data_IF_951609748216
#
_entry.id   IF_951609748216
#
_cell.length_a   1.000
_cell.length_b   1.000
_cell.length_c   1.000
_cell.angle_alpha   90.00
_cell.angle_beta   90.00
_cell.angle_gamma   90.00
#
_symmetry.space_group_name_H-M   'P 1'
#
loop_
_entity.id
_entity.type
_entity.pdbx_description
1 polymer ?
#
# COMPACT_ATOMS: atom_id res chain seq x y z
N UNK A 1 68.27 -27.29 14.98
CA UNK A 1 66.90 -27.60 14.86
C UNK A 1 66.53 -26.57 14.77
N UNK A 2 65.90 -26.48 13.92
CA UNK A 2 64.88 -24.57 14.00
C UNK A 2 64.61 -24.76 12.47
N UNK A 3 63.67 -25.46 11.74
CA UNK A 3 62.72 -25.13 10.43
C UNK A 3 61.60 -24.21 10.97
N UNK A 4 62.12 -23.15 10.11
CA UNK A 4 60.50 -21.43 9.84
C UNK A 4 60.07 -22.09 8.59
N UNK A 5 58.55 -22.74 8.60
CA UNK A 5 58.19 -22.79 7.73
C UNK A 5 56.95 -21.67 7.45
N UNK A 6 57.02 -20.94 6.33
CA UNK A 6 56.62 -19.69 5.60
C UNK A 6 55.40 -20.05 4.93
N UNK A 7 54.14 -20.09 5.86
CA UNK A 7 52.75 -20.42 4.85
C UNK A 7 52.66 -19.17 3.85
N UNK A 8 51.97 -19.98 3.05
CA UNK A 8 51.83 -18.48 2.01
C UNK A 8 50.30 -18.58 1.53
N UNK A 9 49.05 -18.03 2.29
CA UNK A 9 47.73 -17.49 1.80
C UNK A 9 47.25 -16.92 0.35
N UNK A 10 47.79 -17.85 -0.36
CA UNK A 10 47.34 -17.67 -2.22
C UNK A 10 45.88 -17.35 -1.90
N UNK A 11 45.05 -16.15 -1.34
CA UNK A 11 43.94 -15.56 -1.93
C UNK A 11 43.28 -15.43 -3.28
N UNK A 12 42.43 -16.64 -3.54
CA UNK A 12 42.26 -16.70 -4.93
C UNK A 12 40.95 -15.54 -4.79
N UNK A 13 40.91 -14.57 -5.19
CA UNK A 13 39.90 -13.40 -6.05
C UNK A 13 39.42 -13.67 -7.49
N UNK A 14 38.36 -14.95 -7.25
CA UNK A 14 37.48 -14.75 -8.62
C UNK A 14 37.03 -13.95 -8.71
N UNK A 15 37.13 -13.08 -10.12
CA UNK A 15 36.58 -12.28 -10.63
C UNK A 15 35.01 -12.55 -11.23
N UNK A 16 33.94 -12.67 -10.29
CA UNK A 16 32.55 -13.03 -10.84
C UNK A 16 31.59 -12.12 -11.49
N UNK A 17 31.83 -12.64 -12.33
CA UNK A 17 31.44 -11.55 -13.69
C UNK A 17 29.37 -11.61 -12.98
N UNK A 18 29.00 -10.44 -12.63
CA UNK A 18 27.66 -10.59 -12.82
C UNK A 18 27.02 -10.57 -13.24
N UNK A 19 25.80 -11.31 -13.20
CA UNK A 19 24.40 -10.68 -14.50
C UNK A 19 23.85 -9.68 -13.86
N UNK A 20 23.69 -8.17 -14.67
CA UNK A 20 23.60 -7.14 -14.16
C UNK A 20 22.52 -7.06 -14.99
N UNK A 21 21.24 -6.25 -14.67
CA UNK A 21 20.41 -5.90 -15.02
C UNK A 21 20.44 -4.30 -15.79
N UNK A 22 20.23 -4.37 -17.18
CA UNK A 22 20.33 -3.71 -17.92
C UNK A 22 19.04 -2.56 -18.44
N UNK A 23 18.07 -3.30 -18.21
CA UNK A 23 16.62 -2.39 -18.25
C UNK A 23 15.64 -3.41 -17.14
N UNK A 24 14.15 -2.00 -16.90
CA UNK A 24 13.02 -2.78 -16.41
C UNK A 24 12.01 -2.41 -16.53
N UNK A 25 11.56 -3.36 -17.74
CA UNK A 25 10.12 -2.44 -18.19
C UNK A 25 8.54 -3.14 -17.34
N UNK A 26 7.99 -1.89 -17.65
CA UNK A 26 6.81 -2.40 -16.62
C UNK A 26 5.74 -2.13 -17.76
N UNK A 27 4.72 -3.14 -17.52
CA UNK A 27 3.48 -3.35 -18.90
C UNK A 27 2.41 -4.27 -18.12
N UNK A 28 1.05 -4.20 -18.99
CA UNK A 28 -0.63 -4.27 -17.91
C UNK A 28 -0.72 -3.13 -17.39
N UNK A 29 0.01 -2.03 -16.89
CA UNK A 29 -0.76 -1.09 -16.17
C UNK A 29 -1.82 -0.06 -17.14
N UNK A 30 -2.39 0.04 -16.75
CA UNK A 30 -3.52 0.75 -17.49
C UNK A 30 -4.14 2.30 -16.70
N UNK A 31 -4.24 2.35 -15.69
CA UNK A 31 -4.17 3.12 -14.42
C UNK A 31 -3.30 3.47 -13.36
N UNK A 32 -2.49 2.52 -12.98
CA UNK A 32 -1.68 2.66 -12.37
C UNK A 32 -0.02 3.26 -13.08
N UNK A 33 0.42 4.07 -12.22
CA UNK A 33 1.55 4.58 -12.96
C UNK A 33 2.71 4.06 -12.93
N UNK A 34 3.56 3.59 -14.45
CA UNK A 34 4.80 2.98 -14.26
C UNK A 34 5.75 3.34 -13.28
N UNK A 35 6.12 4.58 -13.02
CA UNK A 35 6.84 5.56 -12.53
C UNK A 35 6.70 4.77 -10.84
N UNK A 36 5.33 4.59 -10.33
CA UNK A 36 4.96 4.14 -8.98
C UNK A 36 5.46 2.67 -9.05
N UNK A 37 5.56 2.01 -9.79
CA UNK A 37 6.07 0.45 -10.03
C UNK A 37 7.05 0.22 -9.99
N UNK A 38 7.78 1.23 -10.30
CA UNK A 38 9.10 0.92 -10.70
C UNK A 38 10.24 1.63 -9.11
N UNK A 39 9.43 2.32 -8.35
CA UNK A 39 9.52 3.27 -7.43
C UNK A 39 9.28 2.19 -6.23
N UNK A 40 8.09 1.38 -5.99
CA UNK A 40 7.75 0.51 -5.06
C UNK A 40 8.64 -1.06 -5.06
N UNK A 41 9.06 -1.41 -6.12
CA UNK A 41 9.98 -2.54 -6.16
C UNK A 41 11.31 -2.17 -5.78
N UNK A 42 11.36 -3.42 -5.24
CA UNK A 42 13.37 -3.31 -4.99
C UNK A 42 14.56 -3.44 -6.27
N UNK A 43 14.31 -4.24 -7.18
CA UNK A 43 14.79 -4.26 -8.13
C UNK A 43 15.20 -3.38 -9.46
N UNK A 44 16.52 -2.25 -9.57
CA UNK A 44 16.78 -1.83 -10.46
C UNK A 44 17.78 -1.80 -11.82
N UNK A 45 17.66 -1.33 -12.55
CA UNK A 45 18.64 -1.14 -13.83
C UNK A 45 19.75 -1.03 -12.87
N UNK A 46 21.35 -1.57 -13.20
CA UNK A 46 22.40 -1.58 -13.23
C UNK A 46 22.90 -2.66 -11.56
N UNK A 47 21.90 -2.89 -10.87
CA UNK A 47 21.74 -4.35 -10.23
C UNK A 47 22.14 -5.46 -10.56
N UNK A 48 22.88 -5.93 -9.77
CA UNK A 48 22.98 -7.76 -10.35
C UNK A 48 21.81 -7.99 -9.96
N UNK A 49 20.94 -9.61 -11.14
CA UNK A 49 19.95 -10.24 -10.86
C UNK A 49 19.98 -10.96 -9.54
N UNK A 50 18.88 -10.84 -9.08
CA UNK A 50 18.55 -11.29 -7.57
C UNK A 50 17.20 -11.86 -7.72
N UNK A 51 16.91 -13.24 -7.61
CA UNK A 51 15.40 -13.59 -7.95
C UNK A 51 14.90 -13.46 -6.76
N UNK A 52 15.47 -13.38 -5.40
CA UNK A 52 14.59 -13.62 -4.50
C UNK A 52 14.27 -11.73 -4.15
N UNK A 53 14.66 -10.91 -4.65
CA UNK A 53 14.16 -9.88 -4.80
C UNK A 53 13.45 -9.78 -5.47
N UNK A 54 12.80 -10.37 -6.58
CA UNK A 54 12.24 -9.98 -8.44
C UNK A 54 10.73 -10.56 -7.21
N UNK A 55 10.99 -11.96 -7.14
CA UNK A 55 9.70 -12.37 -6.37
C UNK A 55 9.36 -11.53 -5.04
N UNK A 56 9.83 -11.07 -4.34
CA UNK A 56 9.48 -10.10 -3.10
C UNK A 56 8.80 -8.69 -3.68
N UNK A 57 9.16 -8.49 -4.95
CA UNK A 57 8.57 -7.48 -5.57
C UNK A 57 7.72 -7.86 -6.11
N UNK A 58 7.14 -9.00 -6.73
CA UNK A 58 5.97 -9.45 -7.40
C UNK A 58 5.15 -9.46 -5.76
N UNK A 59 5.28 -10.13 -5.07
CA UNK A 59 4.08 -10.41 -3.78
C UNK A 59 4.10 -8.85 -3.31
N UNK A 60 4.91 -7.53 -3.52
CA UNK A 60 4.50 -6.42 -3.14
C UNK A 60 3.42 -5.95 -3.79
N UNK A 61 3.49 -6.14 -5.69
CA UNK A 61 2.52 -5.50 -6.41
C UNK A 61 1.62 -6.24 -6.08
N UNK A 62 1.55 -7.50 -6.25
CA UNK A 62 0.04 -8.98 -5.62
C UNK A 62 -0.60 -8.47 -4.09
N UNK A 63 -0.27 -7.54 -2.99
CA UNK A 63 -1.03 -6.69 -2.06
C UNK A 63 -1.43 -5.43 -2.49
N UNK A 64 -0.78 -4.96 -3.52
CA UNK A 64 -1.55 -3.30 -4.07
C UNK A 64 -3.06 -3.74 -4.34
N UNK A 65 -4.27 -3.01 -3.01
CA UNK A 65 -5.79 -3.35 -4.03
C UNK A 65 -5.68 -2.92 -5.47
N UNK A 66 -5.32 -2.46 -5.88
CA UNK A 66 -5.25 -1.79 -7.57
C UNK A 66 -4.69 -3.19 -8.34
N UNK A 67 -4.02 -3.91 -8.15
CA UNK A 67 -3.61 -5.51 -9.14
C UNK A 67 -4.41 -6.38 -8.58
N UNK A 68 -4.76 -7.07 -9.51
CA UNK A 68 -5.08 -8.46 -8.85
C UNK A 68 -4.03 -9.57 -9.18
N UNK A 69 -3.49 -9.40 -10.35
CA UNK A 69 -2.34 -10.10 -10.82
C UNK A 69 -1.03 -9.60 -10.84
N UNK A 70 0.05 -9.93 -10.85
CA UNK A 70 1.60 -9.89 -11.03
C UNK A 70 2.42 -10.83 -11.85
N UNK A 71 3.23 -10.72 -12.62
CA UNK A 71 3.94 -11.78 -12.97
C UNK A 71 5.46 -10.67 -13.60
N UNK A 72 6.73 -12.04 -13.74
CA UNK A 72 7.67 -11.38 -13.80
C UNK A 72 8.12 -12.42 -14.93
N UNK A 73 9.12 -11.43 -16.04
CA UNK A 73 9.95 -12.22 -16.99
C UNK A 73 11.00 -11.73 -17.55
N UNK A 74 11.93 -12.43 -16.99
CA UNK A 74 13.74 -12.33 -17.07
C UNK A 74 13.91 -12.73 -19.07
N UNK A 75 14.86 -11.84 -19.38
CA UNK A 75 15.24 -12.04 -20.74
C UNK A 75 16.73 -11.71 -20.62
N UNK A 76 17.14 -12.90 -21.14
CA UNK A 76 19.10 -11.81 -21.64
C UNK A 76 18.71 -11.49 -22.99
N UNK A 77 19.31 -10.50 -22.74
CA UNK A 77 20.17 -9.16 -23.90
C UNK A 77 21.40 -9.89 -24.59
N UNK A 78 21.34 -9.36 -25.94
CA UNK A 78 22.46 -9.67 -26.87
C UNK A 78 23.84 -8.94 -25.83
N UNK A 79 24.00 -8.40 -25.04
CA UNK A 79 25.18 -7.29 -24.34
C UNK A 79 25.65 -8.75 -22.97
N UNK A 80 24.95 -9.55 -22.81
CA UNK A 80 24.96 -10.62 -21.82
C UNK A 80 24.70 -10.15 -20.02
N UNK A 81 23.54 -8.98 -20.21
CA UNK A 81 22.70 -8.30 -19.62
C UNK A 81 21.62 -8.99 -19.43
N UNK A 82 20.65 -8.65 -18.63
CA UNK A 82 19.21 -8.95 -18.41
C UNK A 82 18.36 -8.31 -18.50
N UNK A 83 16.95 -8.35 -19.14
CA UNK A 83 15.90 -7.24 -19.16
C UNK A 83 15.09 -7.65 -18.08
N UNK A 84 13.93 -7.35 -17.09
CA UNK A 84 13.34 -7.99 -16.18
C UNK A 84 12.13 -6.79 -16.50
N UNK A 85 11.56 -7.56 -17.43
CA UNK A 85 10.05 -6.99 -17.50
C UNK A 85 8.71 -7.37 -15.99
N UNK A 86 8.35 -5.96 -15.80
CA UNK A 86 7.12 -6.68 -14.30
C UNK A 86 5.52 -6.16 -15.16
N UNK A 87 4.82 -7.50 -15.70
CA UNK A 87 3.80 -7.23 -16.10
C UNK A 87 2.51 -7.42 -14.75
N UNK A 88 1.69 -6.53 -14.96
CA UNK A 88 0.52 -6.34 -13.93
C UNK A 88 -0.36 -6.08 -14.69
N UNK A 89 -1.99 -7.17 -13.51
CA UNK A 89 -3.03 -7.05 -14.20
C UNK A 89 -3.59 -6.14 -13.66
N UNK A 90 -4.94 -4.92 -13.86
CA UNK A 90 -5.44 -4.21 -12.49
C UNK A 90 -6.94 -4.32 -12.11
N UNK A 91 -6.76 -4.26 -10.65
CA UNK A 91 -8.44 -4.72 -10.67
C UNK A 91 -9.17 -3.24 -10.73
N UNK A 92 -10.69 -3.18 -10.54
CA UNK A 92 -11.40 -2.36 -10.14
C UNK A 92 -11.75 -1.47 -9.09
N UNK A 93 -10.94 -0.16 -8.61
CA UNK A 93 -10.40 0.18 -7.62
C UNK A 93 -11.23 1.27 -7.11
N UNK A 94 -12.54 1.20 -7.25
CA UNK A 94 -13.68 2.78 -7.15
C UNK A 94 -14.92 1.69 -6.31
N UNK A 95 -14.88 1.68 -4.88
CA UNK A 95 -15.97 1.01 -4.06
C UNK A 95 -16.77 1.64 -3.52
N UNK A 96 -18.08 1.54 -4.03
CA UNK A 96 -18.89 2.16 -2.87
C UNK A 96 -19.51 1.10 -1.96
N UNK A 97 -19.95 1.53 -0.97
CA UNK A 97 -20.41 1.02 0.35
C UNK A 97 -21.62 1.44 0.93
N UNK A 98 -22.90 0.79 0.85
CA UNK A 98 -23.64 0.86 1.84
C UNK A 98 -24.25 -0.36 2.64
N UNK A 99 -24.44 0.77 3.96
CA UNK A 99 -25.31 -0.06 5.00
C UNK A 99 -26.44 0.36 5.64
N UNK A 100 -27.33 -0.34 6.16
CA UNK A 100 -28.81 0.71 6.23
C UNK A 100 -28.60 -0.44 8.11
N UNK A 101 -29.41 0.30 8.79
CA UNK A 101 -30.07 -0.01 10.31
C UNK A 101 -31.28 0.66 10.64
N UNK A 102 -31.60 0.39 11.83
CA UNK A 102 -32.79 0.77 12.63
C UNK A 102 -32.31 1.51 13.93
N UNK A 103 -32.23 3.14 13.84
CA UNK A 103 -31.82 3.96 15.09
C UNK A 103 -32.58 3.45 16.60
N UNK A 104 -32.04 4.31 17.34
CA UNK A 104 -32.71 4.04 19.25
C UNK A 104 -33.63 4.45 18.96
N UNK A 105 -34.55 5.43 18.33
CA UNK A 105 -35.85 5.96 17.84
C UNK A 105 -36.55 5.18 17.23
N UNK A 106 -36.45 4.07 16.62
CA UNK A 106 -37.03 3.20 15.77
C UNK A 106 -37.06 4.05 14.07
N UNK A 107 -36.00 4.74 13.90
CA UNK A 107 -35.97 5.25 12.66
C UNK A 107 -35.04 4.73 11.77
N UNK A 108 -35.50 4.98 10.46
CA UNK A 108 -34.48 4.67 9.49
C UNK A 108 -33.11 5.19 9.31
N UNK A 109 -32.13 4.27 9.38
CA UNK A 109 -31.02 4.83 9.57
C UNK A 109 -29.88 4.03 7.99
N UNK A 110 -29.01 5.05 7.60
CA UNK A 110 -28.30 4.31 6.62
C UNK A 110 -26.84 4.76 6.56
N UNK A 111 -25.68 4.30 5.92
CA UNK A 111 -24.50 5.43 6.17
C UNK A 111 -23.98 4.45 4.02
N UNK A 112 -23.89 5.65 3.76
CA UNK A 112 -23.28 5.40 1.97
C UNK A 112 -21.80 6.13 2.02
N UNK A 113 -21.14 5.30 1.08
CA UNK A 113 -20.03 5.78 1.30
C UNK A 113 -18.94 5.27 -0.53
N UNK A 114 -18.08 6.11 -0.61
CA UNK A 114 -17.63 5.99 -1.78
C UNK A 114 -15.85 6.14 -1.69
N UNK A 115 -15.17 4.97 -2.01
CA UNK A 115 -13.90 4.81 -2.03
C UNK A 115 -12.86 4.31 -3.22
N UNK A 116 -11.71 5.42 -3.43
CA UNK A 116 -10.85 4.79 -4.23
C UNK A 116 -9.76 4.75 -3.72
N UNK A 117 -9.39 3.35 -3.99
CA UNK A 117 -7.94 2.91 -3.50
C UNK A 117 -6.99 2.69 -4.04
N UNK A 118 -6.78 3.35 -5.36
CA UNK A 118 -5.75 3.49 -6.36
C UNK A 118 -6.17 5.06 -6.79
N UNK A 119 -6.10 6.19 -5.93
CA UNK A 119 -6.12 7.14 -6.61
C UNK A 119 -4.66 7.71 -7.27
N UNK A 120 -4.85 8.30 -8.50
CA UNK A 120 -3.97 8.86 -9.09
C UNK A 120 -2.69 8.17 -9.67
N UNK A 121 -3.60 6.65 -9.52
CA UNK A 121 -2.39 5.15 -9.90
C UNK A 121 -1.51 4.98 -9.08
N UNK A 122 -1.11 5.58 -8.06
CA UNK A 122 -0.13 5.95 -6.83
C UNK A 122 -0.17 4.80 -5.69
N UNK A 123 -1.40 3.75 -5.75
CA UNK A 123 -1.97 3.37 -4.54
C UNK A 123 -1.73 4.39 -3.08
N UNK A 124 -3.49 5.13 -3.69
CA UNK A 124 -3.68 6.24 -2.93
C UNK A 124 -4.96 5.91 -2.42
N UNK A 125 -5.86 5.95 -1.39
CA UNK A 125 -6.89 5.63 -0.39
C UNK A 125 -7.56 7.06 -0.46
N UNK A 126 -8.61 7.54 -1.32
CA UNK A 126 -9.24 8.48 -1.10
C UNK A 126 -10.74 8.11 -0.91
N UNK A 127 -11.76 8.83 -0.29
CA UNK A 127 -13.32 8.48 0.19
C UNK A 127 -13.58 9.46 1.20
N UNK A 128 -14.70 8.40 1.19
CA UNK A 128 -15.79 9.21 2.76
C UNK A 128 -16.91 8.80 2.76
N UNK A 129 -17.70 9.03 3.55
CA UNK A 129 -19.06 8.66 3.56
C UNK A 129 -19.95 9.56 4.69
N UNK A 130 -21.24 9.41 4.13
CA UNK A 130 -22.01 10.35 4.58
C UNK A 130 -22.70 8.97 5.73
N UNK A 131 -23.57 9.46 6.61
CA UNK A 131 -24.32 8.31 7.84
C UNK A 131 -25.27 9.38 8.22
N UNK A 132 -26.41 8.74 7.77
CA UNK A 132 -27.97 9.53 8.40
C UNK A 132 -27.79 8.37 9.42
N UNK A 133 -28.40 8.72 11.25
CA UNK A 133 -28.55 7.72 12.09
C UNK A 133 -29.40 8.59 13.26
N UNK A 134 -30.30 9.37 13.33
CA UNK A 134 -30.53 10.13 13.63
C UNK A 134 -30.69 11.82 13.15
N UNK A 135 -29.34 12.01 13.58
CA UNK A 135 -28.65 13.03 12.72
C UNK A 135 -27.36 12.54 11.68
N UNK A 136 -27.33 13.50 11.35
CA UNK A 136 -25.99 13.37 9.91
C UNK A 136 -24.32 13.53 10.69
N UNK A 137 -23.92 13.02 9.86
CA UNK A 137 -22.80 12.68 10.53
C UNK A 137 -21.81 12.34 8.78
N UNK A 138 -20.33 12.80 9.18
CA UNK A 138 -19.64 12.51 7.93
C UNK A 138 -18.40 12.33 8.60
N UNK A 139 -17.64 11.67 6.98
CA UNK A 139 -16.25 11.41 7.19
C UNK A 139 -15.25 11.34 5.68
N UNK A 140 -14.35 11.68 5.71
CA UNK A 140 -13.48 11.92 5.03
C UNK A 140 -12.05 11.07 5.03
N UNK A 141 -10.94 10.24 4.25
CA UNK A 141 -10.11 9.83 4.30
C UNK A 141 -9.44 9.89 3.02
N UNK A 142 -7.73 9.94 3.57
CA UNK A 142 -6.73 10.77 2.62
C UNK A 142 -5.76 9.32 3.66
N UNK A 143 -5.08 8.45 2.51
CA UNK A 143 -4.16 7.63 3.19
C UNK A 143 -3.07 7.55 1.87
N UNK A 144 -1.91 7.88 1.95
CA UNK A 144 -1.03 7.73 0.94
C UNK A 144 0.47 6.76 1.05
N UNK A 145 0.39 5.88 1.26
CA UNK A 145 0.97 4.87 2.35
C UNK A 145 2.98 4.95 1.18
N UNK A 146 2.85 5.46 0.65
CA UNK A 146 4.00 5.73 -0.40
C UNK A 146 4.24 6.72 -0.48
N UNK A 147 3.97 8.34 -0.26
CA UNK A 147 3.97 9.13 -0.38
C UNK A 147 5.18 9.95 -0.74
N UNK A 148 6.09 9.71 0.32
CA UNK A 148 7.39 9.99 0.55
C UNK A 148 8.70 9.00 -0.52
N UNK A 149 8.51 7.90 0.10
CA UNK A 149 8.90 6.71 -0.51
C UNK A 149 8.40 5.34 -0.62
N UNK A 150 8.86 4.54 -1.02
CA UNK A 150 8.53 3.21 -0.55
C UNK A 150 8.38 2.48 0.48
N UNK A 151 8.43 3.52 1.79
CA UNK A 151 8.40 3.16 2.87
C UNK A 151 7.83 3.64 3.71
N UNK A 152 7.67 4.83 3.60
CA UNK A 152 7.31 6.72 3.98
C UNK A 152 6.52 7.30 3.71
N UNK A 153 5.14 7.37 4.29
CA UNK A 153 3.63 8.01 3.65
C UNK A 153 3.10 8.71 4.92
N UNK A 154 1.66 9.19 4.46
CA UNK A 154 0.75 9.66 5.61
C UNK A 154 -0.45 9.47 5.66
N UNK A 155 -1.83 9.79 6.48
CA UNK A 155 -2.75 9.56 6.33
C UNK A 155 -3.13 10.72 7.19
N UNK A 156 -4.50 11.12 6.47
CA UNK A 156 -5.34 12.40 7.23
C UNK A 156 -6.48 11.91 6.89
N UNK A 157 -7.24 11.96 8.48
CA UNK A 157 -8.75 11.70 8.27
C UNK A 157 -9.41 12.86 9.45
N UNK A 158 -10.84 13.29 8.47
CA UNK A 158 -11.76 14.27 8.92
C UNK A 158 -12.99 13.34 9.52
N UNK A 159 -13.55 13.43 10.68
CA UNK A 159 -14.77 12.94 10.74
C UNK A 159 -14.96 13.92 11.78
N UNK A 160 -17.00 14.36 11.56
CA UNK A 160 -17.88 14.66 12.16
C UNK A 160 -19.07 13.79 12.20
N UNK A 161 -19.28 13.02 13.76
CA UNK A 161 -20.11 12.17 14.30
C UNK A 161 -20.95 12.88 15.48
N UNK A 162 -21.93 12.53 14.92
CA UNK A 162 -23.54 13.45 15.77
C UNK A 162 -24.33 11.90 16.29
N UNK A 163 -24.80 11.53 17.12
CA UNK A 163 -25.53 10.40 17.89
C UNK A 163 -26.42 10.57 18.87
N UNK A 164 -27.73 9.88 18.92
CA UNK A 164 -28.10 9.98 20.33
C UNK A 164 -27.27 8.88 21.50
N UNK A 165 -27.41 9.42 22.34
CA UNK A 165 -26.41 8.44 23.38
C UNK A 165 -27.50 8.33 24.68
N UNK A 166 -27.83 7.06 25.07
CA UNK A 166 -28.42 7.12 26.54
C UNK A 166 -27.86 7.50 27.61
N UNK A 167 -28.42 8.20 28.47
CA UNK A 167 -27.70 8.43 29.60
C UNK A 167 -28.39 7.84 31.02
N UNK A 168 -28.08 6.74 31.65
CA UNK A 168 -28.75 5.65 32.61
C UNK A 168 -28.91 6.40 33.75
N UNK A 169 -29.53 7.20 34.66
CA UNK A 169 -29.40 7.40 36.04
C UNK A 169 -30.41 7.04 36.59
N UNK A 170 -30.35 7.00 38.27
CA UNK A 170 -31.65 6.60 38.79
C UNK A 170 -33.10 6.84 38.38
N UNK A 171 -33.17 7.86 38.32
CA UNK A 171 -34.17 7.92 38.05
C UNK A 171 -35.16 7.71 36.55
N UNK A 172 -34.34 7.14 35.53
CA UNK A 172 -34.35 6.60 34.53
C UNK A 172 -33.60 6.70 33.41
N UNK A 173 -33.65 6.88 32.32
CA UNK A 173 -33.32 7.30 30.71
C UNK A 173 -33.35 8.69 30.25
N UNK A 174 -32.49 9.07 30.08
CA UNK A 174 -32.09 10.28 29.58
C UNK A 174 -31.33 10.20 28.24
N UNK A 175 -31.97 10.69 27.03
CA UNK A 175 -31.06 10.52 25.50
C UNK A 175 -30.94 11.81 25.88
N UNK A 176 -29.10 12.21 25.57
CA UNK A 176 -28.19 13.11 24.72
C UNK A 176 -28.16 13.01 23.46
N UNK A 177 -28.08 14.39 22.56
CA UNK A 177 -26.93 14.44 21.90
C UNK A 177 -25.20 14.55 21.67
N UNK A 178 -25.12 13.86 21.57
CA UNK A 178 -23.39 13.31 21.43
C UNK A 178 -22.66 14.11 19.91
N UNK A 179 -21.68 15.05 19.82
CA UNK A 179 -21.10 15.58 18.94
C UNK A 179 -19.78 15.19 19.04
N UNK A 180 -18.87 14.64 18.03
CA UNK A 180 -17.26 14.56 18.00
C UNK A 180 -16.89 14.87 16.40
N UNK A 181 -16.30 15.65 16.61
CA UNK A 181 -15.62 16.37 15.20
C UNK A 181 -14.60 16.13 15.95
N UNK A 182 -13.46 15.23 14.18
CA UNK A 182 -11.88 14.76 14.81
C UNK A 182 -11.19 15.02 13.85
N UNK A 183 -9.72 15.20 13.92
CA UNK A 183 -8.78 15.84 12.95
C UNK A 183 -7.64 14.67 13.22
N UNK A 184 -7.27 13.91 12.53
CA UNK A 184 -5.90 12.81 12.68
C UNK A 184 -4.80 13.36 11.46
N UNK A 185 -3.97 13.00 11.76
CA UNK A 185 -2.46 13.10 10.59
C UNK A 185 -1.85 11.94 11.38
N UNK A 186 -1.47 10.63 11.00
CA UNK A 186 -0.90 9.82 10.98
C UNK A 186 0.93 9.72 9.84
N UNK A 187 1.60 9.61 10.75
CA UNK A 187 2.78 9.08 9.81
C UNK A 187 3.05 7.77 9.60
N UNK A 188 3.18 7.45 8.32
CA UNK A 188 2.77 6.01 8.15
C UNK A 188 4.30 5.61 7.75
N UNK A 189 5.09 4.15 8.33
CA UNK A 189 6.06 3.84 8.27
C UNK A 189 6.14 2.42 7.95
N UNK A 190 6.76 1.47 7.04
CA UNK A 190 6.73 0.29 7.15
C UNK A 190 8.40 -0.61 6.90
N UNK A 191 8.27 -0.89 7.97
CA UNK A 191 10.08 -1.81 8.67
C UNK A 191 10.13 -2.48 7.71
N UNK A 192 9.51 -4.31 7.64
CA UNK A 192 9.89 -4.80 6.82
C UNK A 192 8.76 -5.17 5.34
N UNK A 193 9.54 -5.69 4.44
CA UNK A 193 8.49 -5.84 3.09
C UNK A 193 9.15 -7.86 3.30
N UNK A 194 8.42 -8.35 4.02
CA UNK A 194 8.37 -10.42 3.67
C UNK A 194 7.62 -10.76 2.90
#
# INVERSE_FOLDING_TARGET
MKSVVYIFIIGFCGITFGQDISEIIIQGNHKTRSQFIQNITQVKAGNSLDSAKIELDISRLKRLPGIAHAYYKVEKTIDNSYSVTYGVEENFTIIPSANVYTTNDDEFAYRLGLYEFNGLGRNILIGGYFQRDIFNSYGINFRAPYLFSNKLGLAVNHQNLSTLEPVFLEEGVADYRYNNTSYEILGLYEFNFH
#
